data_IF_129343777092
#
_entry.id   IF_129343777092
#
_cell.length_a   1.000
_cell.length_b   1.000
_cell.length_c   1.000
_cell.angle_alpha   90.00
_cell.angle_beta   90.00
_cell.angle_gamma   90.00
#
_symmetry.space_group_name_H-M   'P 1'
#
loop_
_entity.id
_entity.type
_entity.pdbx_description
1 polymer ?
#
# COMPACT_ATOMS: atom_id res chain seq x y z
N UNK A 1 -11.82 -2.14 22.57
CA UNK A 1 -11.74 -2.81 21.69
C UNK A 1 -10.02 -2.77 21.44
N UNK A 2 -9.84 -4.52 21.24
CA UNK A 2 -8.24 -4.49 21.13
C UNK A 2 -7.34 -4.17 19.96
N UNK A 3 -6.63 -3.72 19.72
CA UNK A 3 -5.84 -3.00 18.82
C UNK A 3 -4.91 -4.49 18.73
N UNK A 4 -5.06 -5.51 18.03
CA UNK A 4 -4.70 -6.71 17.23
C UNK A 4 -3.67 -6.02 16.25
N UNK A 5 -2.78 -6.01 17.18
CA UNK A 5 -1.05 -5.59 16.38
C UNK A 5 -0.93 -6.71 15.04
N UNK A 6 -0.50 -6.25 14.17
CA UNK A 6 -0.60 -6.96 13.04
C UNK A 6 0.64 -7.61 13.05
N UNK A 7 0.37 -8.71 13.15
CA UNK A 7 1.49 -10.07 13.30
C UNK A 7 2.59 -10.24 11.93
N UNK A 8 3.41 -9.46 11.91
CA UNK A 8 4.61 -9.06 10.53
C UNK A 8 5.75 -10.03 11.47
N UNK A 9 6.08 -11.11 10.19
CA UNK A 9 7.19 -11.82 10.15
C UNK A 9 8.48 -11.82 10.11
N UNK A 10 9.28 -11.01 10.90
CA UNK A 10 10.25 -10.21 11.23
C UNK A 10 11.18 -9.63 10.32
N UNK A 11 11.05 -8.40 10.10
CA UNK A 11 11.76 -7.34 8.79
C UNK A 11 10.68 -7.45 7.26
N UNK A 12 10.06 -6.49 7.93
CA UNK A 12 9.27 -6.21 6.38
C UNK A 12 10.39 -5.54 5.98
N UNK A 13 10.68 -5.57 4.60
CA UNK A 13 11.70 -4.78 3.66
C UNK A 13 10.82 -3.71 2.24
N UNK A 14 11.67 -2.78 2.50
CA UNK A 14 10.80 -1.54 1.37
C UNK A 14 11.73 -1.58 0.24
N UNK A 15 10.94 -1.51 -0.62
CA UNK A 15 12.25 -0.87 -1.94
C UNK A 15 10.79 0.78 -2.34
N UNK A 16 11.53 1.66 -2.59
CA UNK A 16 10.85 2.98 -2.90
C UNK A 16 11.55 3.59 -3.90
N UNK A 17 10.84 4.14 -5.15
CA UNK A 17 11.43 4.64 -5.81
C UNK A 17 9.92 6.02 -6.78
N UNK A 18 10.60 6.92 -7.45
CA UNK A 18 9.62 7.49 -8.29
C UNK A 18 9.89 7.47 -9.46
N UNK A 19 8.52 7.05 -10.13
CA UNK A 19 8.42 7.24 -11.78
C UNK A 19 8.48 8.53 -12.04
N UNK A 20 9.18 8.76 -12.97
CA UNK A 20 9.38 10.52 -13.37
C UNK A 20 8.37 10.76 -14.03
N UNK A 21 8.00 9.92 -15.15
CA UNK A 21 7.04 9.96 -16.27
C UNK A 21 5.39 10.00 -15.45
N UNK A 22 5.32 9.86 -14.80
CA UNK A 22 3.99 9.96 -13.98
C UNK A 22 3.90 10.24 -12.74
N UNK A 23 4.97 11.00 -12.22
CA UNK A 23 5.34 11.45 -10.56
C UNK A 23 4.63 10.80 -9.87
N UNK A 24 4.45 9.21 -9.99
CA UNK A 24 3.61 8.14 -9.38
C UNK A 24 4.75 7.74 -8.12
N UNK A 25 4.67 7.64 -7.21
CA UNK A 25 5.39 7.09 -6.45
C UNK A 25 5.20 5.41 -5.75
N UNK A 26 5.76 4.86 -6.30
CA UNK A 26 6.02 3.26 -6.02
C UNK A 26 6.37 2.57 -4.94
N UNK A 27 5.83 2.27 -4.19
CA UNK A 27 6.17 1.56 -2.72
C UNK A 27 5.97 -0.10 -2.64
N UNK A 28 6.82 -0.83 -2.68
CA UNK A 28 7.07 -1.98 -3.01
C UNK A 28 7.77 -2.70 -1.10
N UNK A 29 6.49 -3.30 -0.59
CA UNK A 29 6.74 -3.63 0.47
C UNK A 29 6.80 -5.38 1.01
N UNK A 30 7.96 -6.15 1.60
CA UNK A 30 8.06 -7.51 1.38
C UNK A 30 7.82 -7.64 2.51
N UNK A 31 7.55 -9.38 2.90
CA UNK A 31 7.99 -9.79 4.09
C UNK A 31 5.71 -10.26 4.81
N UNK A 32 4.84 -9.83 4.36
CA UNK A 32 3.38 -10.16 5.14
C UNK A 32 3.34 -11.78 4.72
N UNK A 33 3.19 -12.82 5.88
CA UNK A 33 3.03 -13.70 6.08
C UNK A 33 1.57 -14.49 5.31
N UNK A 34 0.81 -13.14 5.16
CA UNK A 34 -1.12 -13.01 4.66
C UNK A 34 -0.80 -12.12 3.95
N UNK A 35 -2.25 -12.22 3.04
CA UNK A 35 -2.39 -11.62 1.93
C UNK A 35 -3.21 -10.52 2.69
N UNK A 36 -4.61 -10.51 3.72
CA UNK A 36 -5.05 -9.44 4.78
C UNK A 36 -4.55 -8.54 5.89
N UNK A 37 -3.35 -9.13 6.16
CA UNK A 37 -2.26 -8.57 6.41
C UNK A 37 -1.50 -7.24 5.77
N UNK A 38 -1.06 -7.69 4.63
CA UNK A 38 -0.34 -6.66 3.54
C UNK A 38 -1.67 -5.68 3.18
N UNK A 39 -2.82 -5.89 2.92
CA UNK A 39 -4.06 -5.04 3.09
C UNK A 39 -4.36 -3.87 4.02
N UNK A 40 -4.41 -4.59 5.13
CA UNK A 40 -4.68 -3.71 6.45
C UNK A 40 -3.75 -3.05 6.64
N UNK A 41 -2.17 -3.47 6.67
CA UNK A 41 -0.91 -2.30 6.34
C UNK A 41 -1.40 -1.17 5.66
N UNK A 42 -1.39 -1.81 4.24
CA UNK A 42 -1.46 -1.11 3.39
C UNK A 42 -2.70 0.34 3.30
N UNK A 43 -4.02 0.12 3.83
CA UNK A 43 -4.82 0.74 3.88
C UNK A 43 -4.50 1.87 5.36
N UNK A 44 -3.81 1.44 6.31
CA UNK A 44 -3.52 2.34 7.54
C UNK A 44 -2.03 2.96 7.35
N UNK A 45 -1.60 2.81 6.24
CA UNK A 45 -0.23 3.20 5.92
C UNK A 45 -0.77 4.82 4.99
N UNK A 46 -1.70 4.48 4.13
CA UNK A 46 -1.93 5.61 2.96
C UNK A 46 -3.52 6.11 4.06
N UNK A 47 -3.74 6.28 4.76
CA UNK A 47 -4.99 6.73 6.24
C UNK A 47 -4.01 7.46 6.94
N UNK A 48 -2.89 7.17 7.22
CA UNK A 48 -1.98 8.10 8.26
C UNK A 48 -1.30 9.05 7.11
N UNK A 49 -0.97 8.81 5.95
CA UNK A 49 -0.11 9.87 5.12
C UNK A 49 -1.30 10.76 4.64
N UNK A 50 -2.67 10.96 4.98
CA UNK A 50 -3.82 11.86 4.59
C UNK A 50 -3.93 11.90 2.94
N UNK A 51 -3.31 10.17 2.82
CA UNK A 51 -3.74 10.29 1.20
C UNK A 51 -5.31 9.23 1.07
N UNK A 52 -6.13 9.96 0.72
CA UNK A 52 -7.35 9.33 -0.08
C UNK A 52 -7.24 7.99 -1.18
N UNK A 53 -7.19 7.16 -0.26
CA UNK A 53 -7.08 6.04 -0.80
C UNK A 53 -8.53 4.64 -1.04
N UNK A 54 -8.48 4.75 -2.29
CA UNK A 54 -9.31 3.61 -3.08
C UNK A 54 -8.60 2.68 -3.43
N UNK A 55 -8.61 1.67 -2.73
CA UNK A 55 -8.07 -0.28 -3.30
C UNK A 55 -8.88 -0.30 -5.07
N UNK A 56 -7.55 -0.29 -5.99
CA UNK A 56 -7.41 -0.92 -6.79
C UNK A 56 -7.71 -2.17 -6.97
N UNK A 57 -9.28 -2.72 -6.89
CA UNK A 57 -9.17 -4.40 -7.09
C UNK A 57 -8.56 -5.16 -8.06
N UNK A 58 -8.18 -4.13 -9.33
CA UNK A 58 -7.91 -4.44 -10.56
C UNK A 58 -6.83 -3.46 -11.00
N UNK A 59 -5.11 -3.73 -11.25
CA UNK A 59 -4.23 -2.64 -11.42
C UNK A 59 -4.76 -2.53 -12.76
N UNK A 60 -5.59 -2.62 -13.36
CA UNK A 60 -5.62 -2.24 -15.02
C UNK A 60 -7.28 -1.31 -15.06
N UNK A 61 -7.79 -0.78 -13.79
CA UNK A 61 -8.53 -0.17 -13.13
C UNK A 61 -8.40 1.16 -12.63
N UNK A 62 -7.30 1.42 -13.40
CA UNK A 62 -6.59 2.92 -12.38
C UNK A 62 -7.88 3.58 -13.13
N UNK A 63 -8.16 5.21 -12.50
CA UNK A 63 -9.14 6.27 -12.51
C UNK A 63 -8.31 6.36 -13.80
N UNK A 64 -9.36 6.53 -15.06
CA UNK A 64 -9.44 7.22 -16.03
C UNK A 64 -9.34 8.86 -16.37
N UNK A 65 -8.47 9.43 -15.70
CA UNK A 65 -8.58 10.70 -15.16
C UNK A 65 -6.96 11.07 -15.00
N UNK A 66 -6.05 12.06 -16.01
CA UNK A 66 -6.15 13.40 -16.32
C UNK A 66 -6.03 13.82 -17.54
N UNK A 67 -6.77 13.78 -18.26
CA UNK A 67 -7.16 14.91 -19.55
C UNK A 67 -8.17 15.90 -19.25
#
# INVERSE_FOLDING_TARGET
>A
MTNKLIEVQDNLQSLVFIDEETNAIIIHVYGFSDRKIALDFAAEMLKKSGVNYTPLIDLFNLPQTLN
#
